data_IF_974709309010
#
_entry.id   IF_974709309010
#
_cell.length_a   1.000
_cell.length_b   1.000
_cell.length_c   1.000
_cell.angle_alpha   90.00
_cell.angle_beta   90.00
_cell.angle_gamma   90.00
#
_symmetry.space_group_name_H-M   'P 1'
#
loop_
_entity.id
_entity.type
_entity.pdbx_description
1 polymer ?
#
# COMPACT_ATOMS: atom_id res chain seq x y z
N UNK A 1 -21.57 11.65 -6.12
CA UNK A 1 -21.20 10.43 -7.02
C UNK A 1 -19.84 10.96 -6.97
N UNK A 2 -19.28 9.81 -6.09
CA UNK A 2 -17.34 9.83 -6.11
C UNK A 2 -16.89 8.23 -6.99
N UNK A 3 -16.61 9.02 -8.37
CA UNK A 3 -16.33 7.58 -9.55
C UNK A 3 -16.19 8.89 -10.68
N UNK A 4 -15.06 8.20 -11.35
CA UNK A 4 -14.44 9.36 -12.90
C UNK A 4 -15.33 8.42 -13.85
N UNK A 5 -15.68 9.62 -14.52
CA UNK A 5 -16.35 9.03 -15.29
C UNK A 5 -15.73 7.89 -16.57
N UNK A 6 -16.33 6.92 -17.01
CA UNK A 6 -15.11 5.83 -18.21
C UNK A 6 -16.33 5.54 -18.65
N UNK A 7 -16.17 4.63 -19.47
CA UNK A 7 -16.84 3.90 -21.05
C UNK A 7 -16.68 2.77 -20.39
N UNK A 8 -15.57 1.89 -19.40
CA UNK A 8 -15.23 0.70 -18.79
C UNK A 8 -14.06 0.90 -18.01
N UNK A 9 -13.97 -0.06 -16.88
CA UNK A 9 -13.21 -0.17 -15.77
C UNK A 9 -12.96 -2.11 -15.95
N UNK A 10 -11.25 -1.97 -15.76
CA UNK A 10 -10.75 -3.26 -15.17
C UNK A 10 -9.96 -3.46 -14.04
N UNK A 11 -9.95 -3.62 -12.78
CA UNK A 11 -9.81 -3.62 -11.89
C UNK A 11 -8.86 -4.89 -11.55
N UNK A 12 -8.01 -5.01 -10.99
CA UNK A 12 -6.85 -6.34 -11.03
C UNK A 12 -6.08 -6.34 -9.39
N UNK A 13 -6.56 -7.48 -9.16
CA UNK A 13 -5.84 -7.87 -7.49
C UNK A 13 -5.03 -9.24 -7.50
N UNK A 14 -4.33 -8.90 -6.68
CA UNK A 14 -3.38 -10.46 -6.87
C UNK A 14 -4.07 -11.15 -5.44
N UNK A 15 -4.66 -11.05 -4.73
CA UNK A 15 -5.37 -11.96 -3.78
C UNK A 15 -7.19 -11.97 -4.02
N UNK A 16 -7.69 -13.29 -4.09
CA UNK A 16 -9.02 -13.78 -4.19
C UNK A 16 -10.13 -13.33 -3.18
N UNK A 17 -9.45 -13.36 -2.01
CA UNK A 17 -10.30 -12.95 -1.20
C UNK A 17 -10.73 -11.06 -1.24
N UNK A 18 -9.65 -10.52 -1.55
CA UNK A 18 -9.61 -9.31 -1.99
C UNK A 18 -10.88 -8.72 -3.02
N UNK A 19 -10.68 -9.66 -4.24
CA UNK A 19 -11.75 -9.86 -5.26
C UNK A 19 -12.55 -9.91 -4.81
N UNK A 20 -13.45 -10.69 -3.83
CA UNK A 20 -14.95 -11.37 -3.62
C UNK A 20 -15.17 -9.92 -2.37
N UNK A 21 -14.35 -9.48 -1.57
CA UNK A 21 -14.42 -7.92 -1.01
C UNK A 21 -15.08 -7.20 -1.62
N UNK A 22 -13.84 -7.03 -2.85
CA UNK A 22 -14.37 -6.19 -3.53
C UNK A 22 -15.88 -5.72 -4.67
N UNK A 23 -15.70 -6.99 -5.44
CA UNK A 23 -16.59 -7.63 -6.05
C UNK A 23 -18.35 -7.73 -5.23
N UNK A 24 -17.97 -8.09 -4.26
CA UNK A 24 -19.50 -7.53 -3.21
C UNK A 24 -20.08 -6.04 -2.77
N UNK A 25 -19.16 -5.33 -2.67
CA UNK A 25 -19.07 -3.72 -2.92
C UNK A 25 -19.77 -2.80 -4.20
N UNK A 26 -18.73 -3.52 -5.05
CA UNK A 26 -19.01 -2.63 -6.90
C UNK A 26 -20.14 -3.78 -7.69
N UNK A 27 -20.82 -4.67 -7.23
CA UNK A 27 -21.89 -5.58 -8.02
C UNK A 27 -22.59 -4.54 -8.29
N UNK A 28 -23.25 -3.98 -7.12
CA UNK A 28 -24.66 -3.00 -7.45
C UNK A 28 -24.52 -1.86 -8.66
N UNK A 29 -23.45 -1.57 -8.79
CA UNK A 29 -22.75 -0.25 -9.65
C UNK A 29 -21.77 -0.68 -10.67
N UNK A 30 -21.51 -2.28 -10.68
CA UNK A 30 -20.62 -2.79 -12.29
C UNK A 30 -21.69 -3.03 -13.27
N UNK A 31 -20.73 -2.44 -14.63
CA UNK A 31 -21.78 -2.51 -15.92
C UNK A 31 -21.21 -3.55 -16.56
N UNK A 32 -21.74 -4.38 -17.62
CA UNK A 32 -21.29 -5.58 -18.30
C UNK A 32 -20.13 -5.30 -18.74
N UNK A 33 -19.67 -4.33 -19.38
CA UNK A 33 -18.03 -4.32 -19.89
C UNK A 33 -17.21 -4.07 -18.77
N UNK A 34 -17.50 -4.18 -17.24
CA UNK A 34 -16.79 -3.57 -16.43
C UNK A 34 -15.92 -4.89 -15.94
N UNK A 35 -14.99 -5.04 -15.33
CA UNK A 35 -14.40 -6.30 -15.52
C UNK A 35 -13.30 -6.40 -14.02
N UNK A 36 -13.29 -7.39 -13.13
CA UNK A 36 -12.75 -7.26 -11.63
C UNK A 36 -11.71 -8.94 -12.11
N UNK A 37 -10.55 -8.79 -11.96
CA UNK A 37 -9.82 -10.37 -12.57
C UNK A 37 -8.57 -10.10 -10.96
N UNK A 38 -8.69 -11.70 -10.97
CA UNK A 38 -7.15 -11.98 -10.14
C UNK A 38 -6.32 -12.32 -10.81
N UNK A 39 -5.02 -11.97 -10.87
CA UNK A 39 -3.85 -11.83 -11.55
C UNK A 39 -2.45 -11.51 -11.21
N UNK A 40 -1.18 -12.09 -11.38
CA UNK A 40 -0.04 -11.66 -11.06
C UNK A 40 0.23 -10.81 -11.78
N UNK A 41 0.92 -9.41 -11.24
CA UNK A 41 1.35 -8.67 -12.32
C UNK A 41 2.67 -8.76 -13.47
N UNK A 42 3.06 -10.24 -12.69
CA UNK A 42 4.72 -11.80 -13.42
C UNK A 42 3.63 -11.95 -14.36
N UNK A 43 2.82 -12.54 -14.67
CA UNK A 43 2.06 -13.04 -16.00
C UNK A 43 1.64 -11.69 -17.22
N UNK A 44 2.49 -12.49 -18.33
CA UNK A 44 2.53 -11.40 -19.42
C UNK A 44 1.24 -11.96 -19.69
N UNK A 45 0.14 -12.94 -19.49
CA UNK A 45 -0.97 -12.94 -20.21
C UNK A 45 -2.30 -12.34 -19.47
N UNK A 46 -1.57 -11.60 -18.44
CA UNK A 46 -2.61 -10.67 -17.77
C UNK A 46 -2.54 -9.03 -18.23
N UNK A 47 -4.02 -9.25 -18.89
CA UNK A 47 -4.35 -7.81 -19.59
C UNK A 47 -3.26 -7.48 -20.94
N UNK A 48 -2.90 -8.97 -21.69
CA UNK A 48 -2.28 -8.47 -22.72
C UNK A 48 -3.28 -7.82 -23.86
N UNK A 49 -2.31 -7.21 -24.64
CA UNK A 49 -3.40 -6.75 -25.60
C UNK A 49 -4.22 -5.24 -25.14
N UNK A 50 -4.45 -5.04 -24.13
CA UNK A 50 -4.82 -4.36 -23.32
C UNK A 50 -4.45 -3.01 -23.03
N UNK A 51 -5.42 -2.05 -23.03
CA UNK A 51 -4.69 -0.31 -23.30
C UNK A 51 -5.83 0.28 -22.73
N UNK A 52 -5.23 0.99 -21.45
CA UNK A 52 -6.42 2.05 -21.04
C UNK A 52 -5.89 3.57 -21.06
N UNK A 53 -6.99 4.82 -21.27
CA UNK A 53 -6.86 6.70 -21.27
C UNK A 53 -6.54 6.77 -19.40
N UNK A 54 -6.78 6.35 -19.05
CA UNK A 54 -5.75 6.29 -17.22
C UNK A 54 -5.82 4.89 -16.42
N UNK A 55 -4.68 4.58 -16.24
CA UNK A 55 -3.72 3.69 -15.21
C UNK A 55 -4.04 4.25 -13.76
N UNK A 56 -4.71 3.55 -12.40
CA UNK A 56 -4.34 4.25 -11.48
C UNK A 56 -3.64 3.01 -10.51
N UNK A 57 -2.15 2.61 -10.28
CA UNK A 57 -1.53 1.73 -9.86
C UNK A 57 -1.83 2.42 -8.15
N UNK A 58 -3.10 2.46 -7.35
CA UNK A 58 -3.01 2.34 -6.03
C UNK A 58 -2.47 1.62 -4.99
N UNK A 59 -1.20 2.08 -4.40
CA UNK A 59 -0.23 1.32 -3.24
C UNK A 59 0.40 0.04 -4.33
N UNK A 60 -0.09 0.07 -5.56
CA UNK A 60 0.33 -1.03 -6.13
C UNK A 60 1.65 -1.53 -5.96
N UNK A 61 2.58 -0.70 -6.04
CA UNK A 61 4.27 -0.82 -5.71
C UNK A 61 5.08 -1.25 -4.76
N UNK A 62 4.64 -0.76 -3.42
CA UNK A 62 4.20 -1.72 -2.02
C UNK A 62 3.61 -2.90 -1.72
N UNK A 63 2.31 -3.04 -2.56
CA UNK A 63 1.67 -4.03 -2.40
C UNK A 63 1.92 -5.35 -3.47
N UNK A 64 2.76 -5.31 -3.92
CA UNK A 64 3.18 -6.38 -4.98
C UNK A 64 4.13 -7.36 -4.74
N UNK A 65 4.94 -7.32 -3.69
CA UNK A 65 5.81 -7.43 -2.84
C UNK A 65 5.27 -8.54 -2.14
N UNK A 66 4.12 -8.68 -2.07
CA UNK A 66 3.81 -9.99 -1.13
C UNK A 66 3.02 -11.07 -2.28
N UNK A 67 2.84 -10.55 -3.85
CA UNK A 67 2.65 -11.67 -4.74
C UNK A 67 3.36 -11.93 -6.05
N UNK A 68 4.28 -10.80 -6.01
CA UNK A 68 5.95 -11.14 -6.75
C UNK A 68 7.05 -10.06 -6.24
N UNK A 69 7.96 -10.96 -5.27
CA UNK A 69 8.58 -10.19 -5.42
C UNK A 69 10.15 -9.62 -6.21
N UNK A 70 10.46 -8.79 -5.36
CA UNK A 70 11.95 -7.82 -6.54
C UNK A 70 11.25 -7.62 -7.77
N UNK A 71 9.88 -7.48 -8.24
CA UNK A 71 9.26 -7.28 -9.46
C UNK A 71 9.29 -5.58 -9.35
N UNK A 72 9.20 -5.42 -8.34
CA UNK A 72 9.52 -3.63 -8.36
C UNK A 72 9.89 -2.67 -9.21
N UNK A 73 11.07 -3.41 -9.75
CA UNK A 73 11.94 -3.08 -10.83
C UNK A 73 11.17 -2.81 -12.02
N UNK A 74 10.25 -3.62 -11.93
CA UNK A 74 10.21 -4.09 -13.75
C UNK A 74 8.30 -3.62 -13.55
N UNK A 75 8.06 -2.68 -12.75
CA UNK A 75 6.08 -2.93 -12.49
C UNK A 75 5.71 -1.58 -14.04
N UNK A 76 6.50 -0.64 -13.15
CA UNK A 76 6.57 0.58 -14.28
C UNK A 76 6.77 0.62 -15.42
N UNK A 77 7.74 -0.44 -16.02
CA UNK A 77 7.90 -1.26 -17.49
C UNK A 77 6.89 -1.65 -17.96
N UNK A 78 6.08 -2.67 -16.95
CA UNK A 78 5.03 -3.19 -17.25
C UNK A 78 3.83 -2.84 -17.60
N UNK A 79 3.31 -1.32 -16.50
CA UNK A 79 2.14 -0.82 -16.99
C UNK A 79 2.52 0.21 -18.00
N UNK A 80 3.57 0.50 -18.80
CA UNK A 80 3.68 1.24 -19.73
C UNK A 80 3.02 1.28 -21.22
N UNK A 81 3.08 -0.09 -21.49
CA UNK A 81 1.98 -0.56 -22.16
C UNK A 81 0.70 -0.37 -22.29
N UNK A 82 0.20 -0.13 -21.12
CA UNK A 82 -1.01 -0.44 -20.46
C UNK A 82 -1.30 0.76 -21.04
N UNK A 83 -0.80 2.02 -20.62
CA UNK A 83 -1.47 3.22 -20.35
C UNK A 83 -0.97 3.91 -21.66
N UNK A 84 -2.28 4.68 -22.08
CA UNK A 84 -2.09 5.62 -23.25
C UNK A 84 -2.21 7.09 -22.99
N UNK A 85 -3.14 7.83 -22.57
CA UNK A 85 -2.72 9.01 -21.49
C UNK A 85 -2.02 9.15 -20.33
N UNK A 86 -2.71 9.05 -19.19
CA UNK A 86 -1.82 8.99 -17.75
C UNK A 86 -2.00 7.92 -16.79
N UNK A 87 -1.09 7.63 -16.04
CA UNK A 87 -0.70 6.73 -14.92
C UNK A 87 -0.73 7.87 -13.64
N UNK A 88 -1.58 7.58 -12.99
CA UNK A 88 -1.47 7.92 -11.29
C UNK A 88 -1.11 6.65 -10.62
N UNK A 89 -0.02 7.45 -9.81
CA UNK A 89 0.75 6.19 -9.11
C UNK A 89 0.43 6.78 -7.54
N UNK A 90 0.19 5.75 -6.21
CA UNK A 90 -0.36 6.04 -4.82
C UNK A 90 0.59 5.72 -4.51
N UNK A 91 1.59 5.51 -2.73
CA UNK A 91 2.18 5.19 -2.37
C UNK A 91 2.60 5.92 -1.03
N UNK A 92 3.05 5.51 0.05
CA UNK A 92 3.93 6.08 1.04
C UNK A 92 4.76 6.02 1.40
N UNK A 93 5.76 7.30 1.91
CA UNK A 93 7.01 7.52 1.94
C UNK A 93 7.48 6.29 3.35
N UNK A 94 8.80 5.94 3.10
CA UNK A 94 9.03 5.12 3.94
C UNK A 94 9.07 5.71 5.69
N UNK A 95 8.04 4.76 6.28
CA UNK A 95 8.53 5.83 7.60
C UNK A 95 9.00 4.67 8.62
N UNK A 96 9.37 3.28 8.14
CA UNK A 96 10.40 2.37 9.43
C UNK A 96 11.91 2.44 9.34
N UNK A 97 12.53 2.98 8.16
CA UNK A 97 14.06 3.16 7.84
C UNK A 97 14.57 3.64 8.67
N UNK A 98 14.63 5.11 9.50
CA UNK A 98 15.51 5.65 10.27
C UNK A 98 14.33 6.57 11.73
N UNK A 99 15.10 5.80 12.49
CA UNK A 99 14.09 6.31 13.84
C UNK A 99 13.60 8.47 13.79
N UNK A 100 12.38 8.57 14.00
CA UNK A 100 12.09 10.02 14.22
C UNK A 100 12.79 10.79 14.96
N UNK A 101 13.56 11.70 15.43
CA UNK A 101 12.96 12.86 16.74
C UNK A 101 11.92 12.83 17.25
N UNK A 102 11.04 13.14 16.66
CA UNK A 102 9.59 13.59 17.52
C UNK A 102 8.74 12.34 17.84
N UNK A 103 8.49 12.92 18.83
CA UNK A 103 7.47 11.72 19.76
C UNK A 103 6.56 10.81 18.63
N UNK A 104 5.58 11.43 18.06
CA UNK A 104 4.70 10.74 17.39
C UNK A 104 5.30 10.10 15.96
N UNK A 105 6.23 10.77 15.46
CA UNK A 105 6.78 9.84 14.77
C UNK A 105 7.77 8.70 15.17
N UNK A 106 8.11 8.74 16.40
CA UNK A 106 8.80 7.65 16.99
C UNK A 106 7.54 6.22 17.15
N UNK A 107 6.69 6.74 17.92
CA UNK A 107 5.61 6.27 17.54
C UNK A 107 4.97 5.44 16.05
N UNK A 108 4.85 6.10 15.32
CA UNK A 108 4.25 4.95 14.12
C UNK A 108 5.66 4.36 14.02
N UNK A 109 7.02 4.74 13.71
CA UNK A 109 8.21 4.29 13.64
C UNK A 109 8.04 3.10 14.21
N UNK A 110 8.15 2.75 15.76
CA UNK A 110 8.15 1.92 16.65
C UNK A 110 6.93 0.81 16.38
N UNK A 111 5.76 1.20 15.99
CA UNK A 111 4.69 0.19 15.47
C UNK A 111 4.51 -0.02 14.45
N UNK A 112 5.16 0.27 13.21
CA UNK A 112 5.85 0.31 12.09
C UNK A 112 6.87 -1.39 12.10
N UNK A 113 7.94 -0.78 12.86
CA UNK A 113 9.06 -1.93 12.85
C UNK A 113 8.60 -3.34 13.94
N UNK A 114 7.68 -3.12 15.48
CA UNK A 114 7.03 -3.99 15.32
C UNK A 114 5.72 -4.98 14.70
N UNK A 115 5.46 -4.37 13.80
CA UNK A 115 4.53 -4.98 12.78
C UNK A 115 5.27 -5.72 11.86
N UNK A 116 6.82 -5.75 11.37
CA UNK A 116 7.40 -6.07 10.20
C UNK A 116 8.42 -6.90 10.91
N UNK A 117 8.42 -7.01 12.65
CA UNK A 117 9.12 -7.69 13.34
C UNK A 117 8.21 -9.05 13.51
N UNK A 118 6.84 -8.81 13.88
CA UNK A 118 5.85 -9.86 14.01
C UNK A 118 6.01 -10.86 12.79
N UNK A 119 5.64 -9.91 11.62
CA UNK A 119 5.21 -10.70 10.18
C UNK A 119 6.60 -11.39 9.82
N UNK A 120 7.60 -10.99 10.04
CA UNK A 120 8.55 -12.12 10.06
C UNK A 120 8.62 -12.87 10.67
N UNK A 121 8.49 -13.08 12.04
CA UNK A 121 8.87 -14.25 12.63
C UNK A 121 7.30 -15.04 12.65
N UNK A 122 6.33 -15.00 12.08
CA UNK A 122 5.25 -15.67 11.32
C UNK A 122 5.65 -16.23 9.92
N UNK A 123 6.97 -15.79 9.48
CA UNK A 123 7.33 -16.68 8.18
C UNK A 123 6.68 -15.76 6.89
N UNK A 124 5.78 -14.32 7.04
CA UNK A 124 5.40 -13.46 6.42
C UNK A 124 5.93 -12.19 5.81
N UNK A 125 5.80 -12.26 4.25
CA UNK A 125 6.49 -10.82 3.50
C UNK A 125 5.74 -9.47 4.35
N UNK A 126 6.94 -8.52 4.58
CA UNK A 126 6.46 -7.11 4.77
C UNK A 126 6.03 -6.20 3.35
N UNK A 127 4.88 -5.19 3.47
CA UNK A 127 5.16 -4.58 2.56
C UNK A 127 6.66 -3.58 2.74
N UNK A 128 6.96 -2.76 1.19
CA UNK A 128 7.74 -2.28 0.98
C UNK A 128 7.36 -1.14 0.55
N UNK A 129 7.55 0.14 1.23
CA UNK A 129 7.79 1.60 0.63
C UNK A 129 8.89 2.15 0.27
N UNK A 130 8.17 3.11 -0.63
CA UNK A 130 9.61 2.99 -1.99
C UNK A 130 9.43 5.21 -1.54
N UNK A 131 10.63 5.56 -1.62
CA UNK A 131 10.76 6.94 -1.34
C UNK A 131 10.11 7.61 -2.95
N UNK A 132 9.16 8.85 -2.59
CA UNK A 132 8.94 9.30 -3.81
C UNK A 132 9.87 9.69 -4.48
N UNK A 133 10.91 10.05 -4.49
CA UNK A 133 12.01 10.16 -5.03
C UNK A 133 12.64 9.18 -6.10
N UNK A 134 12.69 8.15 -5.75
CA UNK A 134 12.76 6.49 -6.42
C UNK A 134 11.90 6.35 -7.16
N UNK A 135 10.68 6.86 -6.63
CA UNK A 135 9.11 6.24 -7.60
C UNK A 135 9.51 7.26 -9.26
N UNK A 136 9.44 8.72 -8.88
CA UNK A 136 10.38 9.44 -9.68
C UNK A 136 11.05 9.08 -10.66
N UNK A 137 12.04 8.66 -10.08
CA UNK A 137 13.33 8.16 -11.10
C UNK A 137 12.75 7.12 -11.76
N UNK A 138 12.09 5.83 -11.39
CA UNK A 138 11.95 4.87 -11.99
C UNK A 138 10.72 5.06 -13.06
N UNK A 139 9.28 5.73 -12.90
CA UNK A 139 8.88 6.19 -13.93
C UNK A 139 9.92 6.69 -14.81
N UNK A 140 10.49 7.88 -14.85
CA UNK A 140 11.54 7.87 -16.10
C UNK A 140 12.23 7.30 -16.74
N UNK A 141 12.67 6.55 -15.90
CA UNK A 141 13.64 5.04 -16.61
C UNK A 141 12.53 4.32 -17.11
N UNK A 142 11.35 4.24 -17.18
CA UNK A 142 10.13 3.26 -17.72
C UNK A 142 9.64 3.90 -18.41
N UNK A 143 9.73 4.90 -19.53
CA UNK A 143 9.14 5.78 -19.82
C UNK A 143 7.89 6.75 -20.25
N UNK A 144 7.90 7.19 -18.93
CA UNK A 144 6.87 7.80 -18.16
C UNK A 144 7.45 9.17 -17.98
N UNK A 145 6.68 10.46 -18.49
CA UNK A 145 7.29 11.82 -18.00
C UNK A 145 6.39 12.50 -16.77
N UNK A 146 6.81 12.34 -15.36
CA UNK A 146 6.47 12.67 -14.32
C UNK A 146 5.59 14.45 -14.60
N UNK A 147 4.18 14.41 -14.72
CA UNK A 147 3.38 15.83 -14.64
C UNK A 147 3.12 16.69 -13.64
N UNK A 148 2.99 15.55 -12.17
CA UNK A 148 2.82 16.23 -10.84
C UNK A 148 2.92 15.12 -9.73
N UNK A 149 3.31 15.72 -8.68
CA UNK A 149 3.53 15.03 -7.99
C UNK A 149 3.21 15.87 -6.46
N UNK A 150 2.33 15.69 -5.87
CA UNK A 150 1.84 16.22 -4.25
C UNK A 150 2.25 15.15 -3.49
N UNK A 151 2.24 15.52 -2.35
CA UNK A 151 2.32 14.61 -0.81
C UNK A 151 1.11 15.53 0.22
N UNK A 152 0.75 14.28 0.56
CA UNK A 152 -0.40 14.17 1.59
C UNK A 152 -0.10 13.97 2.81
N UNK A 153 0.26 14.86 4.08
CA UNK A 153 0.53 14.56 5.42
C UNK A 153 -0.49 13.63 5.85
N UNK A 154 0.11 12.67 6.45
CA UNK A 154 -0.61 11.54 7.30
C UNK A 154 -0.45 11.66 8.70
N UNK A 155 -1.81 11.43 9.46
CA UNK A 155 -2.54 11.79 11.10
C UNK A 155 -3.30 10.65 11.51
N UNK A 156 -2.34 9.58 11.80
CA UNK A 156 -2.68 8.73 12.06
C UNK A 156 -3.48 8.41 13.72
N UNK A 157 -4.64 7.52 13.30
CA UNK A 157 -6.17 8.02 14.56
C UNK A 157 -5.65 6.38 15.76
N UNK A 158 -6.66 6.08 16.71
CA UNK A 158 -6.81 5.07 17.14
C UNK A 158 -6.87 3.78 16.28
N UNK A 159 -7.75 4.04 15.16
CA UNK A 159 -8.22 2.89 14.04
C UNK A 159 -6.93 2.32 13.84
N UNK A 160 -5.65 3.34 13.41
CA UNK A 160 -4.51 2.91 12.87
C UNK A 160 -3.84 1.78 13.79
N UNK A 161 -3.46 2.63 14.94
CA UNK A 161 -3.13 1.74 16.15
C UNK A 161 -3.20 0.77 16.50
N UNK A 162 -4.55 0.50 16.58
CA UNK A 162 -5.64 -0.76 16.86
C UNK A 162 -5.67 -1.71 15.63
N UNK A 163 -5.32 -1.59 14.56
CA UNK A 163 -5.67 -2.30 13.52
C UNK A 163 -4.06 -3.16 13.31
N UNK A 164 -2.63 -2.45 13.54
CA UNK A 164 -1.28 -2.56 13.01
C UNK A 164 -0.88 -3.58 14.40
N UNK A 165 -1.81 -3.30 15.50
CA UNK A 165 -1.25 -4.05 16.62
C UNK A 165 -2.30 -5.48 16.85
N UNK A 166 -4.02 -5.22 16.34
CA UNK A 166 -4.82 -6.32 16.42
C UNK A 166 -4.20 -7.73 15.18
N UNK A 167 -3.30 -7.03 13.74
CA UNK A 167 -3.13 -8.06 13.02
C UNK A 167 -1.85 -8.74 13.07
N UNK A 168 -0.69 -8.40 14.44
CA UNK A 168 0.06 -8.83 14.78
C UNK A 168 -0.49 -10.45 15.72
N UNK A 169 -1.66 -10.00 16.72
CA UNK A 169 -1.98 -11.27 17.99
C UNK A 169 -1.80 -12.36 16.96
N UNK A 170 -3.13 -12.21 15.99
CA UNK A 170 -3.37 -13.64 15.34
C UNK A 170 -2.08 -14.31 14.93
N UNK A 171 -0.87 -13.55 15.11
CA UNK A 171 0.10 -14.42 14.26
C UNK A 171 1.38 -14.72 15.36
N UNK A 172 1.35 -13.99 16.16
CA UNK A 172 2.22 -14.63 17.19
C UNK A 172 1.62 -15.39 18.41
N UNK A 173 0.19 -15.79 18.07
CA UNK A 173 -0.36 -16.88 19.02
C UNK A 173 0.47 -18.25 18.39
N UNK A 174 0.68 -18.78 17.73
CA UNK A 174 1.56 -19.88 16.87
C UNK A 174 2.69 -19.79 17.76
N UNK A 175 3.90 -18.68 18.05
CA UNK A 175 5.21 -18.76 18.54
C UNK A 175 5.17 -18.84 20.16
N UNK A 176 4.01 -19.40 20.88
CA UNK A 176 4.49 -19.77 22.06
C UNK A 176 4.67 -18.51 23.39
N UNK A 177 6.17 -18.81 23.79
CA UNK A 177 6.39 -17.61 24.98
C UNK A 177 7.31 -16.56 24.03
N UNK A 178 7.61 -16.29 23.12
CA UNK A 178 8.29 -15.72 22.28
C UNK A 178 6.86 -14.15 21.80
N UNK A 179 6.13 -15.26 21.74
CA UNK A 179 4.20 -14.70 21.35
C UNK A 179 4.18 -14.11 22.06
N UNK A 180 3.99 -14.47 23.68
CA UNK A 180 3.36 -13.69 25.20
C UNK A 180 4.09 -12.72 24.67
N UNK A 181 5.45 -12.11 25.20
CA UNK A 181 6.05 -11.32 24.90
C UNK A 181 6.24 -10.25 24.27
N UNK A 182 5.82 -10.32 23.02
CA UNK A 182 5.42 -9.72 21.97
C UNK A 182 4.56 -8.99 22.20
N UNK A 183 3.22 -10.26 22.38
CA UNK A 183 1.73 -9.42 22.70
C UNK A 183 1.40 -8.10 23.72
N UNK A 184 2.87 -8.69 24.77
CA UNK A 184 2.54 -7.75 25.87
C UNK A 184 3.56 -6.21 25.38
N UNK A 185 4.59 -6.65 24.91
CA UNK A 185 5.15 -5.33 24.28
C UNK A 185 4.31 -4.79 23.00
N UNK A 186 3.45 -5.14 22.14
CA UNK A 186 2.24 -4.73 21.28
C UNK A 186 1.41 -3.57 22.14
N UNK A 187 0.67 -4.49 23.45
CA UNK A 187 -0.09 -3.73 24.10
C UNK A 187 0.08 -2.32 25.32
N UNK A 188 1.80 -2.42 25.11
CA UNK A 188 2.66 -1.56 25.94
C UNK A 188 2.57 -0.35 25.09
N UNK A 189 2.63 -0.51 23.74
CA UNK A 189 3.28 0.53 22.83
C UNK A 189 1.53 1.14 22.30
N UNK A 190 0.36 0.04 22.35
CA UNK A 190 -0.68 0.61 21.84
C UNK A 190 -0.88 1.49 23.43
N UNK A 191 -0.86 1.01 24.06
CA UNK A 191 -1.30 2.15 25.39
C UNK A 191 -0.72 3.56 25.26
N UNK A 192 0.62 3.57 25.00
CA UNK A 192 1.39 4.86 24.68
C UNK A 192 0.84 5.19 23.85
N UNK A 193 0.80 4.85 22.58
CA UNK A 193 0.31 5.38 21.28
C UNK A 193 -1.27 6.13 21.33
N UNK A 194 -1.81 5.60 21.95
CA UNK A 194 -3.82 6.20 22.22
C UNK A 194 -3.60 7.01 22.98
N UNK A 195 -2.25 7.21 24.25
CA UNK A 195 -2.54 8.14 24.97
C UNK A 195 -1.71 9.38 24.37
N UNK A 196 -1.10 9.44 23.82
CA UNK A 196 -0.55 10.35 22.75
C UNK A 196 -2.00 10.81 21.74
N UNK A 197 -2.36 9.92 21.04
CA UNK A 197 -3.71 10.15 19.82
C UNK A 197 -4.93 10.71 20.91
N UNK A 198 -4.96 10.51 21.80
CA UNK A 198 -5.79 11.07 23.01
C UNK A 198 -5.72 12.88 23.08
N UNK A 199 -4.29 12.45 23.51
CA UNK A 199 -3.94 13.90 23.72
C UNK A 199 -3.33 15.26 22.53
N UNK A 200 -3.36 14.56 21.78
CA UNK A 200 -2.87 15.46 20.57
C UNK A 200 -3.93 15.28 19.31
N UNK A 201 -5.10 14.73 18.88
CA UNK A 201 -5.72 14.02 18.19
C UNK A 201 -4.96 13.15 17.30
N UNK A 202 -3.89 12.89 17.34
CA UNK A 202 -3.43 11.85 15.87
C UNK A 202 -1.89 11.57 15.89
N UNK A 203 -1.26 10.61 15.91
CA UNK A 203 0.45 10.76 15.35
C UNK A 203 0.52 11.70 14.10
N UNK A 204 1.48 12.43 13.89
CA UNK A 204 1.57 13.35 12.66
C UNK A 204 2.47 12.77 12.34
N UNK A 205 2.61 12.06 11.16
CA UNK A 205 4.51 11.24 10.66
C UNK A 205 3.92 10.76 9.70
N UNK A 206 4.80 10.96 8.90
CA UNK A 206 4.67 10.50 7.21
C UNK A 206 4.23 11.27 6.48
N UNK A 207 3.78 10.63 5.18
CA UNK A 207 2.52 11.54 4.02
C UNK A 207 3.13 10.15 3.31
N UNK A 208 1.75 10.70 2.78
CA UNK A 208 1.26 9.80 1.08
C UNK A 208 1.45 10.87 -0.34
N UNK A 209 1.48 10.15 -1.03
CA UNK A 209 2.06 10.89 -2.43
C UNK A 209 1.20 10.25 -3.52
N UNK A 210 0.79 11.00 -4.23
CA UNK A 210 0.20 10.88 -5.86
C UNK A 210 0.92 11.28 -6.80
N UNK A 211 1.53 10.96 -7.67
CA UNK A 211 2.05 11.30 -8.85
C UNK A 211 1.47 10.78 -9.97
N UNK A 212 1.29 12.01 -11.06
CA UNK A 212 0.21 11.88 -12.43
C UNK A 212 1.67 11.79 -13.23
N UNK A 213 1.72 10.81 -14.07
CA UNK A 213 2.67 10.69 -15.17
C UNK A 213 1.79 10.62 -16.67
N UNK A 214 2.60 11.30 -17.53
CA UNK A 214 1.99 10.62 -19.31
C UNK A 214 3.30 9.76 -19.76
N UNK A 215 2.44 8.95 -20.59
CA UNK A 215 3.61 8.08 -21.79
C UNK A 215 4.52 9.16 -22.30
N UNK A 216 5.61 8.45 -22.80
CA UNK A 216 6.83 9.02 -23.48
C UNK A 216 6.18 8.38 -25.03
#
# INVERSE_FOLDING_TARGET
>A
MLGLATERWTAVTGAEGHAAQVHALAAPAMRPQDALLVGNWTDPALLAGEMFDTVLADYLLGAVEGFAPYFQSELFARLRPLTRRRLYVTGVEPYVVARPADEAGALVWEIGRFRDACLTLAGEQHYREYPIDWVLAQLRKSGFTPVAARKFPIRYKARFVNGQIDMCRSRLDALGGIGQALIAHGEALRDRALAHVEAHGSLRHGFDYVIAADPV
#
